data_IF_589286570653
#
_entry.id   IF_589286570653
#
_cell.length_a   1.000
_cell.length_b   1.000
_cell.length_c   1.000
_cell.angle_alpha   90.00
_cell.angle_beta   90.00
_cell.angle_gamma   90.00
#
_symmetry.space_group_name_H-M   'P 1'
#
loop_
_entity.id
_entity.type
_entity.pdbx_description
1 polymer ?
#
# COMPACT_ATOMS: atom_id res chain seq x y z
N UNK A 1 -58.97 -25.35 -16.87
CA UNK A 1 -58.99 -24.02 -16.52
C UNK A 1 -58.43 -23.90 -14.63
N UNK A 2 -57.37 -24.47 -14.48
CA UNK A 2 -56.17 -23.90 -14.51
C UNK A 2 -56.23 -22.72 -13.11
N UNK A 3 -55.79 -22.95 -11.94
CA UNK A 3 -55.41 -22.35 -10.87
C UNK A 3 -53.67 -21.93 -11.39
N UNK A 4 -53.50 -20.60 -11.19
CA UNK A 4 -52.47 -19.97 -11.37
C UNK A 4 -51.73 -19.70 -9.95
N UNK A 5 -50.68 -20.24 -9.54
CA UNK A 5 -50.10 -19.73 -8.40
C UNK A 5 -49.25 -18.79 -8.05
N UNK A 6 -49.51 -17.76 -7.43
CA UNK A 6 -49.36 -16.25 -7.66
C UNK A 6 -47.46 -16.17 -7.32
N UNK A 7 -46.54 -15.74 -8.34
CA UNK A 7 -45.03 -15.62 -8.16
C UNK A 7 -44.74 -14.62 -6.86
N UNK A 8 -44.22 -14.94 -5.95
CA UNK A 8 -43.73 -14.34 -5.25
C UNK A 8 -42.12 -14.18 -5.06
N UNK A 9 -42.32 -12.93 -5.36
CA UNK A 9 -40.37 -12.03 -5.93
C UNK A 9 -39.67 -12.24 -4.23
N UNK A 10 -38.88 -13.51 -4.63
CA UNK A 10 -37.89 -13.25 -3.41
C UNK A 10 -36.62 -11.92 -3.45
N UNK A 11 -37.53 -10.66 -2.85
CA UNK A 11 -36.11 -9.87 -2.97
C UNK A 11 -34.64 -10.44 -1.95
N UNK A 12 -34.34 -10.45 -2.93
CA UNK A 12 -32.43 -10.64 -2.71
C UNK A 12 -32.13 -8.94 -2.07
N UNK A 13 -31.45 -9.54 -0.56
CA UNK A 13 -31.03 -8.40 -0.03
C UNK A 13 -29.56 -7.99 -1.17
N UNK A 14 -29.68 -6.64 -1.37
CA UNK A 14 -29.00 -5.91 -1.65
C UNK A 14 -27.49 -6.03 -1.03
N UNK A 15 -26.44 -5.90 -1.56
CA UNK A 15 -24.98 -5.85 -1.02
C UNK A 15 -25.04 -4.49 -0.04
N UNK A 16 -24.74 -4.62 0.84
CA UNK A 16 -24.74 -3.54 2.02
C UNK A 16 -24.02 -2.46 1.18
N UNK A 17 -24.65 -1.56 1.16
CA UNK A 17 -24.03 -0.16 1.01
C UNK A 17 -22.20 0.11 1.83
N UNK A 18 -21.88 0.39 1.04
CA UNK A 18 -19.95 0.57 2.24
C UNK A 18 -20.93 1.99 3.26
N UNK A 19 -20.81 1.31 4.75
CA UNK A 19 -20.53 2.51 5.45
C UNK A 19 -19.51 3.21 5.03
N UNK A 20 -19.81 4.25 4.94
CA UNK A 20 -18.91 5.87 5.75
C UNK A 20 -18.93 5.47 6.83
N UNK A 21 -17.49 5.22 7.52
CA UNK A 21 -16.99 4.79 8.78
C UNK A 21 -15.45 5.09 8.89
N UNK A 22 -14.57 5.63 9.51
CA UNK A 22 -13.56 5.76 9.32
C UNK A 22 -12.98 6.26 8.05
N UNK A 23 -11.93 6.85 7.74
CA UNK A 23 -11.04 7.29 6.58
C UNK A 23 -10.51 5.46 6.37
N UNK A 24 -10.89 4.83 5.79
CA UNK A 24 -10.14 3.73 5.88
C UNK A 24 -8.75 3.73 5.34
N UNK A 25 -7.89 3.58 5.37
CA UNK A 25 -6.35 3.21 4.20
C UNK A 25 -6.38 2.54 4.11
N UNK A 26 -5.62 2.52 2.60
CA UNK A 26 -5.79 1.33 2.10
C UNK A 26 -4.40 0.49 2.00
N UNK A 27 -3.69 -0.37 1.80
CA UNK A 27 -2.85 -1.08 2.05
C UNK A 27 -1.45 -0.39 1.56
N UNK A 28 -2.18 0.15 0.44
CA UNK A 28 -0.96 1.26 -0.30
C UNK A 28 -0.77 2.53 0.44
N UNK A 29 -1.80 2.73 0.96
CA UNK A 29 -1.79 4.06 2.01
C UNK A 29 -0.67 3.48 3.53
N UNK A 30 -0.83 2.88 3.87
CA UNK A 30 -0.41 2.31 5.03
C UNK A 30 0.84 1.85 4.71
N UNK A 31 1.11 1.21 3.73
CA UNK A 31 2.51 1.44 3.03
C UNK A 31 3.47 2.54 2.97
N UNK A 32 3.06 3.08 1.91
CA UNK A 32 3.44 4.48 1.86
C UNK A 32 3.92 5.23 2.72
N UNK A 33 3.24 5.10 4.30
CA UNK A 33 3.94 5.89 5.20
C UNK A 33 4.53 5.38 5.97
N UNK A 34 4.41 3.97 6.10
CA UNK A 34 4.92 2.71 7.09
C UNK A 34 6.53 2.55 6.29
N UNK A 35 7.18 2.72 5.26
CA UNK A 35 7.98 2.20 4.33
C UNK A 35 8.63 3.61 4.48
N UNK A 36 8.36 4.84 4.81
CA UNK A 36 9.02 6.34 4.46
C UNK A 36 9.34 6.88 6.15
N UNK A 37 8.93 5.92 7.01
CA UNK A 37 8.77 6.10 8.37
C UNK A 37 10.03 5.67 9.08
N UNK A 38 10.77 6.73 10.06
CA UNK A 38 12.32 6.09 10.90
C UNK A 38 11.34 5.32 12.17
N UNK A 39 10.54 5.85 12.35
CA UNK A 39 10.10 5.26 13.97
C UNK A 39 8.41 5.30 13.35
N UNK A 40 7.92 3.96 14.01
CA UNK A 40 6.28 3.17 13.86
C UNK A 40 6.13 3.20 15.40
N UNK A 41 5.52 4.08 16.06
CA UNK A 41 4.62 3.62 17.45
C UNK A 41 3.77 4.22 18.18
N UNK A 42 2.88 2.68 19.05
CA UNK A 42 1.36 2.96 19.50
C UNK A 42 1.78 4.39 20.53
N UNK A 43 0.98 5.28 20.48
CA UNK A 43 1.10 6.26 21.84
C UNK A 43 -0.51 6.32 22.55
N UNK A 44 -0.06 6.94 23.57
CA UNK A 44 -1.85 7.32 24.49
C UNK A 44 -1.29 8.76 24.64
N UNK A 45 -2.16 9.34 24.49
CA UNK A 45 -2.03 10.79 24.64
C UNK A 45 -1.91 11.04 26.34
N UNK A 46 -1.34 12.05 26.79
CA UNK A 46 -0.90 12.56 28.26
C UNK A 46 -1.69 13.96 27.93
N UNK A 47 -1.32 14.74 27.01
CA UNK A 47 -1.75 16.29 26.96
C UNK A 47 -1.95 16.80 25.62
N UNK A 48 -3.04 18.08 25.27
CA UNK A 48 -2.79 18.36 24.07
C UNK A 48 -3.09 19.92 24.12
N UNK A 49 -2.17 20.77 23.79
CA UNK A 49 -2.55 22.26 23.95
C UNK A 49 -2.76 22.83 22.54
N UNK A 50 -3.75 23.36 22.08
CA UNK A 50 -4.17 23.97 20.96
C UNK A 50 -3.52 25.33 20.70
N UNK A 51 -2.38 25.23 19.46
CA UNK A 51 -1.63 26.34 19.06
C UNK A 51 -2.41 27.69 18.46
N UNK A 52 -1.88 28.43 18.39
CA UNK A 52 -3.03 29.56 18.05
C UNK A 52 -2.03 30.67 17.33
N UNK A 53 -2.75 31.65 16.42
CA UNK A 53 -1.74 32.42 16.29
C UNK A 53 -0.67 32.09 15.55
N UNK A 54 0.69 33.03 15.20
CA UNK A 54 2.08 33.07 14.63
C UNK A 54 2.39 31.37 15.43
N UNK A 55 1.94 30.65 16.21
CA UNK A 55 2.61 29.10 16.85
C UNK A 55 1.47 28.31 15.84
N UNK A 56 0.30 28.56 14.90
CA UNK A 56 0.21 27.78 13.43
C UNK A 56 -0.18 28.27 12.27
N UNK A 57 1.58 28.58 12.05
CA UNK A 57 1.60 29.31 10.15
C UNK A 57 0.78 28.25 9.56
N UNK A 58 0.25 28.96 8.65
CA UNK A 58 -0.25 28.07 7.21
C UNK A 58 -0.72 26.46 7.81
N UNK A 59 -1.96 26.69 8.48
CA UNK A 59 -3.13 25.62 9.56
C UNK A 59 -4.22 25.89 8.13
N UNK A 60 -4.68 25.07 7.39
CA UNK A 60 -5.65 24.48 6.94
C UNK A 60 -6.83 24.51 7.17
N UNK A 61 -7.72 25.66 7.00
CA UNK A 61 -9.25 26.06 7.80
C UNK A 61 -10.25 24.60 7.44
N UNK A 62 -10.74 24.80 8.71
CA UNK A 62 -11.59 23.54 9.51
C UNK A 62 -10.62 22.41 9.75
N UNK A 63 -9.44 22.81 10.36
CA UNK A 63 -8.08 22.25 11.15
C UNK A 63 -8.10 22.56 12.67
N UNK A 64 -7.36 22.19 13.52
CA UNK A 64 -6.99 22.68 14.89
C UNK A 64 -5.72 22.13 15.21
N UNK A 65 -4.14 23.14 15.11
CA UNK A 65 -2.87 22.59 15.61
C UNK A 65 -2.52 22.30 17.29
N UNK A 66 -2.33 21.28 17.07
CA UNK A 66 -1.89 20.83 18.17
C UNK A 66 -0.99 20.66 18.60
N UNK A 67 -0.08 21.25 19.90
CA UNK A 67 1.17 20.61 20.62
C UNK A 67 0.47 19.25 21.56
N UNK A 68 0.71 18.10 21.06
CA UNK A 68 0.28 16.33 21.97
C UNK A 68 1.99 16.43 22.02
N UNK A 69 1.52 15.84 23.71
CA UNK A 69 2.57 14.83 24.51
C UNK A 69 1.79 13.89 24.71
N UNK A 70 2.07 12.69 24.37
CA UNK A 70 2.12 11.20 24.36
C UNK A 70 2.81 9.84 24.85
N UNK A 71 2.45 8.96 25.57
CA UNK A 71 3.42 8.38 26.38
C UNK A 71 3.38 7.16 25.19
N UNK A 72 4.77 6.53 25.07
CA UNK A 72 4.81 5.71 24.15
C UNK A 72 4.88 4.36 25.03
N UNK A 73 3.85 3.74 23.95
CA UNK A 73 3.75 1.95 24.51
C UNK A 73 4.37 0.80 23.84
N UNK A 74 3.92 0.45 22.44
CA UNK A 74 4.43 -0.54 21.67
C UNK A 74 5.23 0.15 20.23
N UNK A 75 6.74 0.07 20.39
CA UNK A 75 7.37 0.06 19.56
C UNK A 75 6.93 -0.81 18.11
N UNK A 76 6.81 -0.43 17.08
CA UNK A 76 7.17 -1.73 15.97
C UNK A 76 8.20 -0.71 15.35
N UNK A 77 8.53 0.12 14.95
CA UNK A 77 10.08 0.20 14.77
C UNK A 77 10.90 1.55 14.87
N UNK A 78 11.87 1.57 15.47
CA UNK A 78 12.54 2.84 15.56
C UNK A 78 14.14 2.06 16.32
N UNK A 79 14.98 2.54 15.75
CA UNK A 79 16.20 2.42 15.98
C UNK A 79 16.77 2.89 17.12
N UNK A 80 17.43 2.25 17.86
CA UNK A 80 17.95 2.97 19.37
C UNK A 80 16.88 3.19 20.65
N UNK A 81 15.44 2.77 20.16
CA UNK A 81 13.93 2.87 21.14
C UNK A 81 13.76 4.29 21.35
N UNK A 82 12.73 4.16 21.36
CA UNK A 82 11.67 5.11 21.66
C UNK A 82 10.93 5.00 22.97
N UNK A 83 11.25 5.45 24.24
CA UNK A 83 10.77 5.07 25.46
C UNK A 83 10.50 6.53 25.94
N UNK A 84 9.40 6.88 26.87
CA UNK A 84 8.62 7.60 28.03
C UNK A 84 7.88 8.68 26.92
N UNK A 85 7.79 9.74 27.18
CA UNK A 85 7.21 10.33 26.92
C UNK A 85 7.35 11.63 25.41
N UNK A 86 6.98 11.22 24.28
CA UNK A 86 6.85 12.61 23.74
C UNK A 86 6.36 13.40 23.18
N UNK A 87 6.91 14.39 22.35
CA UNK A 87 5.92 15.69 22.09
C UNK A 87 6.12 15.58 20.43
N UNK A 88 4.58 16.19 19.75
CA UNK A 88 4.64 16.03 18.28
C UNK A 88 3.50 17.49 18.13
N UNK A 89 3.78 17.69 16.74
CA UNK A 89 2.78 18.57 16.46
C UNK A 89 1.64 17.28 15.40
N UNK A 90 0.56 18.04 15.82
CA UNK A 90 -0.57 17.62 14.93
C UNK A 90 -1.86 18.56 14.18
N UNK A 91 -1.90 18.51 13.08
CA UNK A 91 -3.35 19.35 12.77
C UNK A 91 -4.33 18.37 12.52
N UNK A 92 -5.32 18.37 13.56
CA UNK A 92 -6.63 17.44 13.46
C UNK A 92 -7.95 18.16 12.81
N UNK A 93 -8.57 17.54 12.25
CA UNK A 93 -9.96 18.16 11.66
C UNK A 93 -10.75 18.11 12.81
N UNK A 94 -11.28 19.62 12.64
CA UNK A 94 -12.67 20.01 13.23
C UNK A 94 -13.68 19.35 13.28
N UNK A 95 -14.97 19.09 13.93
CA UNK A 95 -15.83 18.40 13.67
C UNK A 95 -17.18 19.80 12.76
N UNK A 96 -17.86 19.86 12.42
CA UNK A 96 -19.18 20.05 12.04
C UNK A 96 -19.32 21.78 12.89
N UNK A 97 -19.47 21.23 14.13
CA UNK A 97 -19.47 22.68 15.11
C UNK A 97 -17.87 23.26 14.98
N UNK A 98 -17.01 23.24 14.67
CA UNK A 98 -15.78 23.75 14.49
C UNK A 98 -14.51 23.27 15.31
N UNK A 99 -15.59 22.54 16.72
CA UNK A 99 -14.90 21.93 17.92
C UNK A 99 -13.81 20.44 17.93
N UNK A 100 -13.07 21.00 18.45
CA UNK A 100 -11.67 19.59 18.22
C UNK A 100 -11.64 18.76 18.94
N UNK A 101 -11.28 17.33 18.61
CA UNK A 101 -11.77 16.22 18.88
C UNK A 101 -11.43 16.08 20.36
N UNK A 102 -11.73 14.71 21.02
CA UNK A 102 -11.14 14.61 22.39
C UNK A 102 -9.91 14.06 22.45
N UNK A 103 -8.38 14.36 22.33
CA UNK A 103 -7.18 14.08 22.31
C UNK A 103 -7.05 13.18 23.30
N UNK A 104 -7.09 13.93 25.02
CA UNK A 104 -6.83 13.00 25.97
C UNK A 104 -6.82 11.78 26.22
N UNK A 105 -6.13 10.87 26.67
CA UNK A 105 -6.32 9.42 26.69
C UNK A 105 -6.32 8.38 25.61
N UNK A 106 -6.18 9.55 24.45
CA UNK A 106 -6.81 8.66 23.21
C UNK A 106 -5.37 7.95 22.39
N UNK A 107 -5.43 6.82 21.93
CA UNK A 107 -4.69 5.65 21.37
C UNK A 107 -4.57 6.20 20.03
N UNK A 108 -3.33 6.12 19.35
CA UNK A 108 -2.65 6.18 18.28
C UNK A 108 -1.48 5.59 17.95
N UNK A 109 -1.58 5.13 16.48
CA UNK A 109 -0.55 4.62 16.26
C UNK A 109 0.15 6.16 15.21
N UNK A 110 1.58 6.43 15.83
CA UNK A 110 2.49 7.46 14.93
C UNK A 110 3.32 6.76 13.79
N UNK A 111 3.47 7.77 12.72
CA UNK A 111 4.43 7.28 11.79
C UNK A 111 5.23 8.62 11.79
N UNK A 112 6.64 8.73 12.18
CA UNK A 112 7.47 9.41 12.32
C UNK A 112 8.81 9.76 11.74
N UNK A 113 9.59 10.73 11.55
CA UNK A 113 10.74 10.84 11.70
C UNK A 113 11.79 11.93 13.03
N UNK A 114 12.71 11.23 13.72
CA UNK A 114 13.12 11.71 14.54
C UNK A 114 13.52 13.31 14.59
N UNK A 115 13.74 13.86 15.49
CA UNK A 115 14.33 15.57 14.94
C UNK A 115 15.70 15.16 15.81
N UNK A 116 16.63 15.59 14.57
CA UNK A 116 18.03 15.38 15.33
C UNK A 116 18.08 16.72 16.51
N UNK A 117 19.03 15.91 17.63
CA UNK A 117 19.45 16.82 19.32
C UNK A 117 17.92 16.76 19.87
N UNK A 118 17.14 15.60 19.69
CA UNK A 118 15.77 16.18 20.12
C UNK A 118 15.28 14.73 20.25
N UNK A 119 15.50 13.76 21.57
CA UNK A 119 14.83 12.43 21.32
C UNK A 119 13.93 12.02 21.89
N UNK A 120 13.65 12.91 22.47
CA UNK A 120 12.18 13.00 22.84
C UNK A 120 11.05 13.88 21.53
N UNK A 121 11.17 14.46 21.04
CA UNK A 121 10.37 14.69 19.44
C UNK A 121 10.67 14.48 18.83
N UNK A 122 9.33 14.01 18.10
CA UNK A 122 9.23 13.47 16.69
C UNK A 122 8.26 14.15 15.59
N UNK A 123 8.79 14.07 14.34
CA UNK A 123 8.21 14.68 13.87
C UNK A 123 6.94 13.54 12.82
N UNK A 124 5.61 14.36 12.33
CA UNK A 124 5.06 13.27 11.73
C UNK A 124 5.37 13.30 10.19
N UNK A 125 5.23 12.31 9.55
CA UNK A 125 6.10 12.18 8.14
C UNK A 125 5.11 12.73 6.91
N UNK A 126 4.01 12.65 7.30
CA UNK A 126 2.61 13.22 6.86
C UNK A 126 1.53 13.93 7.74
N UNK A 127 0.36 14.64 7.20
CA UNK A 127 -0.92 14.81 7.71
C UNK A 127 -1.70 13.40 8.03
N UNK A 128 -1.53 12.64 7.08
CA UNK A 128 -2.21 11.51 7.48
C UNK A 128 -1.37 10.39 8.79
N UNK A 129 -0.24 10.72 9.11
CA UNK A 129 0.66 9.46 9.85
C UNK A 129 0.38 9.87 11.04
N UNK A 130 -1.19 10.19 11.92
CA UNK A 130 -1.27 9.72 13.23
C UNK A 130 -2.71 9.09 12.59
N UNK A 131 -2.34 8.16 12.95
CA UNK A 131 -3.80 6.68 12.81
C UNK A 131 -4.68 6.60 14.05
N UNK A 132 -5.51 6.14 14.27
CA UNK A 132 -6.71 5.55 15.00
C UNK A 132 -5.68 4.37 15.44
N UNK A 133 -5.69 4.01 16.54
CA UNK A 133 -4.83 2.82 17.04
C UNK A 133 -6.65 1.64 16.88
N UNK A 134 -6.34 0.46 16.06
CA UNK A 134 -6.76 -0.50 15.76
C UNK A 134 -6.13 -1.99 15.76
N UNK A 135 -6.68 -3.36 16.12
CA UNK A 135 -5.73 -4.06 16.54
C UNK A 135 -5.40 -4.81 14.83
N UNK A 136 -6.58 -4.15 13.54
CA UNK A 136 -6.16 -4.48 12.14
C UNK A 136 -4.91 -4.08 11.84
N UNK A 137 -5.01 -2.23 12.03
CA UNK A 137 -4.34 -1.50 11.56
C UNK A 137 -2.87 -1.83 12.06
N UNK A 138 -2.71 -1.96 13.14
CA UNK A 138 -1.76 -2.50 13.82
C UNK A 138 -0.84 -3.91 13.01
N UNK A 139 -1.65 -4.66 13.08
CA UNK A 139 -1.46 -5.77 12.39
C UNK A 139 -0.80 -5.82 11.03
N UNK A 140 -1.81 -5.07 10.21
CA UNK A 140 -1.04 -4.58 9.30
C UNK A 140 0.19 -4.12 8.71
N UNK A 141 0.74 -2.40 9.76
CA UNK A 141 1.78 -2.10 10.09
C UNK A 141 2.72 -3.27 10.28
N UNK A 142 2.57 -3.83 10.91
CA UNK A 142 3.37 -4.71 12.00
C UNK A 142 3.82 -5.90 10.48
N UNK A 143 2.67 -6.57 9.89
CA UNK A 143 2.87 -6.87 8.70
C UNK A 143 4.17 -6.94 7.30
N UNK A 144 3.66 -5.65 7.02
CA UNK A 144 4.36 -4.69 6.48
C UNK A 144 5.49 -4.58 6.76
N UNK A 145 6.11 -4.23 8.08
CA UNK A 145 7.42 -4.09 8.48
C UNK A 145 8.41 -5.37 8.68
N UNK A 146 7.68 -6.46 8.86
CA UNK A 146 8.57 -7.82 8.77
C UNK A 146 8.77 -7.97 6.98
N UNK A 147 7.63 -8.15 6.37
CA UNK A 147 7.77 -8.04 4.91
C UNK A 147 9.23 -7.34 4.72
N UNK A 148 9.16 -5.87 5.36
CA UNK A 148 9.97 -4.81 4.31
C UNK A 148 11.71 -5.38 5.39
N UNK A 149 11.61 -5.91 6.19
CA UNK A 149 12.77 -6.46 6.92
C UNK A 149 13.08 -7.39 6.68
N UNK A 150 12.55 -8.44 6.12
CA UNK A 150 13.15 -9.99 5.64
C UNK A 150 14.24 -9.51 4.80
N UNK A 151 15.06 -10.99 4.58
CA UNK A 151 15.98 -11.33 3.88
C UNK A 151 15.38 -11.17 2.48
N UNK A 152 14.34 -12.06 2.07
CA UNK A 152 13.31 -11.75 0.85
C UNK A 152 12.65 -10.56 0.59
N UNK A 153 12.87 -9.95 1.41
CA UNK A 153 12.31 -8.33 0.95
C UNK A 153 12.37 -8.11 0.03
N UNK A 154 10.77 -7.82 -1.20
CA UNK A 154 10.66 -7.60 -2.51
C UNK A 154 11.59 -6.42 -2.48
N UNK A 155 12.11 -5.62 -3.68
CA UNK A 155 12.65 -4.52 -4.02
C UNK A 155 11.78 -3.78 -4.46
N UNK A 156 12.27 -2.49 -4.31
CA UNK A 156 11.15 -1.47 -4.77
C UNK A 156 11.92 -1.28 -6.39
N UNK A 157 10.12 -1.73 -6.93
CA UNK A 157 10.17 -1.46 -8.53
C UNK A 157 10.13 -0.11 -9.45
N UNK A 158 11.17 0.20 -9.89
CA UNK A 158 11.43 1.09 -10.48
C UNK A 158 10.83 1.55 -12.19
N UNK A 159 10.89 0.39 -12.55
CA UNK A 159 10.26 0.22 -14.11
C UNK A 159 10.23 -0.95 -14.67
N UNK A 160 10.05 -1.52 -15.73
CA UNK A 160 10.53 -2.53 -16.69
C UNK A 160 11.92 -1.96 -17.52
N UNK A 161 12.84 -3.52 -17.43
CA UNK A 161 13.87 -3.61 -18.57
C UNK A 161 13.66 -3.72 -19.48
N UNK A 162 13.22 -5.55 -19.76
CA UNK A 162 13.21 -5.70 -20.69
C UNK A 162 12.51 -7.00 -21.22
N UNK A 163 11.61 -7.38 -22.04
CA UNK A 163 11.00 -8.18 -21.98
C UNK A 163 11.14 -9.21 -23.66
N UNK A 164 10.78 -10.79 -23.32
CA UNK A 164 10.71 -11.53 -24.23
C UNK A 164 9.40 -11.93 -24.27
N UNK A 165 9.55 -13.14 -25.32
CA UNK A 165 7.85 -14.15 -25.73
C UNK A 165 8.68 -14.84 -26.79
N UNK A 166 8.40 -16.18 -26.19
CA UNK A 166 8.90 -17.24 -27.13
C UNK A 166 6.81 -18.27 -27.36
N UNK A 167 6.74 -18.54 -28.69
CA UNK A 167 5.93 -19.12 -28.89
C UNK A 167 5.85 -20.07 -28.51
N UNK A 168 4.87 -21.18 -27.96
CA UNK A 168 5.41 -22.41 -27.55
C UNK A 168 5.07 -23.57 -28.87
N UNK A 169 5.30 -24.86 -28.29
CA UNK A 169 5.09 -26.04 -29.51
C UNK A 169 4.05 -26.30 -30.59
N UNK A 170 2.98 -26.01 -29.01
CA UNK A 170 1.77 -25.50 -29.57
C UNK A 170 1.10 -24.44 -30.36
N UNK A 171 -0.25 -24.72 -31.36
CA UNK A 171 -0.70 -23.38 -31.51
C UNK A 171 -1.09 -22.60 -30.51
N UNK A 172 -1.10 -21.56 -30.26
CA UNK A 172 -1.94 -20.54 -29.28
C UNK A 172 -1.07 -20.53 -28.34
N UNK A 173 0.24 -22.03 -27.80
CA UNK A 173 0.75 -21.74 -26.47
C UNK A 173 2.19 -20.61 -26.57
N UNK A 174 1.92 -19.89 -25.79
CA UNK A 174 3.40 -18.77 -25.74
C UNK A 174 3.92 -18.70 -24.35
N UNK A 175 5.15 -18.07 -23.83
CA UNK A 175 5.56 -18.28 -22.93
C UNK A 175 6.39 -16.45 -22.68
N UNK A 176 5.93 -15.65 -22.19
CA UNK A 176 6.15 -14.09 -21.92
C UNK A 176 7.02 -14.05 -20.87
N UNK A 177 8.15 -13.25 -20.83
CA UNK A 177 8.89 -13.25 -19.60
C UNK A 177 8.93 -11.73 -19.71
N UNK A 178 9.26 -10.46 -18.58
CA UNK A 178 9.47 -9.13 -18.22
C UNK A 178 10.08 -9.35 -17.20
N UNK A 179 11.18 -8.25 -17.69
CA UNK A 179 12.35 -7.85 -16.66
C UNK A 179 12.29 -6.64 -16.16
N UNK A 180 12.16 -6.85 -14.51
CA UNK A 180 11.53 -5.30 -13.90
C UNK A 180 13.07 -4.60 -13.39
N UNK A 181 12.74 -3.14 -13.56
CA UNK A 181 14.29 -2.14 -12.71
C UNK A 181 13.98 -2.55 -11.77
N UNK A 182 14.69 -2.14 -10.51
CA UNK A 182 14.76 -2.54 -8.96
C UNK A 182 15.49 -1.17 -8.77
N UNK A 183 15.29 -0.63 -7.44
CA UNK A 183 16.20 0.25 -6.78
C UNK A 183 17.61 -0.17 -6.27
N UNK A 184 17.81 -1.24 -5.75
CA UNK A 184 18.96 -2.32 -5.44
C UNK A 184 19.23 -3.08 -6.66
N UNK A 185 18.95 -3.00 -7.95
CA UNK A 185 19.18 -3.83 -8.73
C UNK A 185 19.10 -5.05 -8.30
N UNK A 186 18.60 -6.01 -7.71
CA UNK A 186 17.98 -7.22 -7.64
C UNK A 186 17.51 -7.36 -8.57
N UNK A 187 16.78 -8.82 -9.27
CA UNK A 187 16.53 -8.73 -10.37
C UNK A 187 14.45 -8.92 -9.87
N UNK A 188 13.57 -8.41 -10.93
CA UNK A 188 12.44 -9.31 -10.05
C UNK A 188 11.88 -9.51 -11.70
N UNK A 189 11.29 -10.79 -12.22
CA UNK A 189 10.66 -11.12 -13.33
C UNK A 189 9.53 -11.55 -13.11
N UNK A 190 8.35 -11.10 -14.44
CA UNK A 190 6.90 -11.82 -14.37
C UNK A 190 6.88 -12.71 -15.16
N UNK A 191 6.55 -14.00 -15.28
CA UNK A 191 6.27 -14.83 -16.02
C UNK A 191 5.09 -15.52 -16.47
N UNK A 192 4.95 -15.15 -18.06
CA UNK A 192 3.06 -15.17 -18.57
C UNK A 192 2.82 -16.61 -19.11
N UNK A 193 2.18 -17.46 -18.86
CA UNK A 193 2.26 -18.79 -19.43
C UNK A 193 0.43 -18.87 -19.98
N UNK A 194 0.68 -18.99 -21.46
CA UNK A 194 -0.51 -18.97 -22.52
C UNK A 194 -0.22 -20.63 -22.84
N UNK A 195 -1.30 -21.20 -22.74
CA UNK A 195 -1.60 -22.56 -23.20
C UNK A 195 -3.22 -22.45 -24.21
N UNK A 196 -3.40 -23.40 -24.95
CA UNK A 196 -4.89 -23.35 -25.71
C UNK A 196 -6.01 -23.67 -24.76
N UNK A 197 -7.02 -23.28 -24.60
CA UNK A 197 -7.97 -23.79 -23.33
C UNK A 197 -8.12 -23.44 -21.88
N UNK A 198 -6.66 -22.59 -21.57
CA UNK A 198 -6.51 -22.79 -20.35
C UNK A 198 -6.27 -21.23 -19.99
N UNK A 199 -6.79 -20.70 -19.06
CA UNK A 199 -6.74 -19.35 -18.81
C UNK A 199 -5.33 -19.12 -18.60
N UNK A 200 -4.33 -17.94 -19.15
CA UNK A 200 -3.10 -17.26 -18.76
C UNK A 200 -2.79 -17.42 -17.32
N UNK A 201 -1.71 -18.04 -17.01
CA UNK A 201 -1.08 -18.44 -15.60
C UNK A 201 -0.31 -17.46 -16.02
N UNK A 202 -0.28 -16.69 -14.35
CA UNK A 202 1.46 -15.75 -14.17
C UNK A 202 1.40 -16.06 -13.08
N UNK A 203 3.41 -15.59 -12.57
CA UNK A 203 4.07 -15.64 -11.78
C UNK A 203 5.14 -14.50 -11.64
N UNK A 204 5.52 -13.95 -10.41
CA UNK A 204 6.79 -13.45 -9.75
C UNK A 204 7.55 -14.26 -9.24
N UNK A 205 8.93 -14.26 -9.76
CA UNK A 205 10.43 -14.70 -9.29
C UNK A 205 10.99 -13.56 -8.88
N UNK A 206 11.60 -13.72 -7.70
CA UNK A 206 12.42 -12.85 -6.72
C UNK A 206 13.84 -13.32 -6.90
N UNK A 207 14.32 -13.33 -7.99
CA UNK A 207 16.04 -13.50 -8.29
C UNK A 207 15.72 -14.35 -9.65
N UNK A 208 17.33 -14.70 -9.94
CA UNK A 208 17.42 -15.58 -11.02
C UNK A 208 16.80 -16.99 -10.75
N UNK A 209 16.86 -17.67 -9.58
CA UNK A 209 15.83 -19.15 -9.59
C UNK A 209 14.70 -19.44 -9.85
N UNK A 210 13.96 -19.53 -11.19
CA UNK A 210 12.24 -19.99 -10.99
C UNK A 210 11.74 -20.79 -9.97
N UNK A 211 11.80 -20.29 -9.15
CA UNK A 211 10.69 -20.70 -7.85
C UNK A 211 9.60 -21.53 -8.58
N UNK A 212 9.46 -22.74 -8.58
CA UNK A 212 8.26 -23.66 -8.47
C UNK A 212 6.84 -23.15 -7.59
N UNK A 213 7.17 -22.51 -6.76
CA UNK A 213 5.84 -21.84 -6.17
C UNK A 213 6.08 -20.42 -6.82
N UNK A 214 6.21 -20.15 -7.51
CA UNK A 214 5.95 -18.67 -7.68
C UNK A 214 5.07 -18.20 -8.78
N UNK A 215 4.09 -17.21 -7.91
CA UNK A 215 2.61 -17.03 -8.33
C UNK A 215 2.72 -15.38 -8.08
N UNK A 216 1.70 -15.28 -8.82
CA UNK A 216 0.82 -13.89 -8.44
C UNK A 216 0.57 -13.44 -7.30
N UNK A 217 1.34 -12.55 -6.65
CA UNK A 217 1.26 -12.23 -5.24
C UNK A 217 -0.08 -11.89 -4.71
N UNK A 218 -0.35 -12.48 -3.67
CA UNK A 218 -1.63 -12.34 -3.23
C UNK A 218 -2.01 -10.37 -2.47
N UNK A 219 -3.25 -9.92 -3.16
CA UNK A 219 -3.56 -8.52 -2.32
C UNK A 219 -3.09 -8.64 -1.33
N UNK A 220 -2.86 -7.05 -0.71
CA UNK A 220 -2.01 -7.15 0.78
C UNK A 220 -0.94 -7.51 1.08
N UNK A 221 0.24 -7.91 0.24
CA UNK A 221 1.29 -8.00 0.42
C UNK A 221 2.49 -6.83 -0.24
N UNK A 222 3.75 -7.08 0.42
CA UNK A 222 4.68 -6.03 0.23
C UNK A 222 5.09 -6.29 -1.18
N UNK A 223 5.05 -7.42 -1.95
CA UNK A 223 5.37 -7.78 -3.36
C UNK A 223 3.75 -6.91 -4.23
N UNK A 224 2.72 -7.85 -3.32
CA UNK A 224 1.71 -6.97 -4.32
C UNK A 224 1.89 -5.30 -4.35
N UNK A 225 2.12 -4.62 -3.33
CA UNK A 225 2.07 -3.61 -3.61
C UNK A 225 3.16 -2.52 -4.25
N UNK A 226 4.17 -3.18 -4.65
CA UNK A 226 5.20 -2.95 -4.93
C UNK A 226 5.10 -3.29 -6.58
N UNK A 227 4.50 -3.97 -6.81
CA UNK A 227 3.79 -4.44 -8.40
C UNK A 227 2.66 -3.11 -9.23
N UNK A 228 1.40 -3.54 -8.04
CA UNK A 228 0.34 -2.79 -8.56
C UNK A 228 0.63 -1.29 -8.38
N UNK A 229 1.40 -0.42 -7.30
CA UNK A 229 1.67 0.77 -7.54
C UNK A 229 2.74 1.49 -8.08
N UNK A 230 3.59 0.91 -8.49
CA UNK A 230 5.23 1.13 -9.36
C UNK A 230 5.50 0.52 -10.76
N UNK A 231 4.55 -0.35 -11.08
CA UNK A 231 4.54 -0.66 -12.43
C UNK A 231 3.96 0.25 -13.37
N UNK A 232 4.85 0.67 -14.55
CA UNK A 232 4.44 1.71 -15.22
C UNK A 232 2.38 1.08 -16.34
N UNK A 233 1.37 1.84 -16.50
CA UNK A 233 0.26 1.49 -17.02
C UNK A 233 0.50 0.76 -18.11
N UNK A 234 1.16 1.11 -19.28
CA UNK A 234 1.75 0.29 -20.13
C UNK A 234 3.18 -0.42 -20.38
N UNK A 235 3.58 -1.09 -21.08
CA UNK A 235 5.06 -2.04 -21.56
C UNK A 235 5.70 -0.39 -21.90
N UNK A 236 6.35 0.08 -21.43
CA UNK A 236 7.60 0.58 -22.31
C UNK A 236 8.34 0.14 -23.25
N UNK A 237 8.47 1.39 -24.83
CA UNK A 237 9.31 0.93 -26.28
C UNK A 237 10.22 0.13 -26.45
N UNK A 238 11.09 0.65 -25.45
CA UNK A 238 12.30 -0.04 -25.20
C UNK A 238 12.14 -1.25 -24.25
N UNK A 239 11.39 -1.57 -23.65
CA UNK A 239 11.47 -2.81 -23.41
C UNK A 239 11.14 -4.29 -24.68
N UNK A 240 10.50 -3.77 -25.65
CA UNK A 240 10.40 -4.63 -26.65
C UNK A 240 11.17 -3.97 -28.07
N UNK A 241 11.77 -3.68 -27.69
CA UNK A 241 12.72 -2.96 -28.75
C UNK A 241 13.54 -3.85 -29.66
N UNK A 242 13.98 -4.80 -29.30
CA UNK A 242 14.39 -5.96 -29.40
C UNK A 242 13.76 -7.20 -30.38
N UNK A 243 12.29 -7.23 -29.99
CA UNK A 243 11.34 -8.32 -30.59
C UNK A 243 10.56 -7.86 -31.67
N UNK A 244 10.20 -8.83 -32.46
CA UNK A 244 9.60 -8.37 -33.47
C UNK A 244 8.31 -8.12 -33.64
N UNK A 245 7.42 -7.53 -34.14
CA UNK A 245 5.99 -6.75 -34.46
C UNK A 245 4.93 -7.32 -33.84
N UNK A 246 5.10 -8.65 -33.88
CA UNK A 246 3.88 -9.63 -33.65
C UNK A 246 4.07 -10.07 -32.05
N UNK A 247 5.19 -10.32 -31.66
CA UNK A 247 6.04 -10.70 -30.74
C UNK A 247 5.79 -9.69 -29.24
N UNK A 248 6.10 -8.49 -29.71
CA UNK A 248 6.15 -7.39 -29.01
C UNK A 248 4.62 -7.01 -28.87
N UNK A 249 3.36 -6.91 -29.77
CA UNK A 249 2.11 -6.60 -29.13
C UNK A 249 2.02 -7.89 -28.07
N UNK A 250 2.08 -9.37 -28.66
CA UNK A 250 1.52 -10.54 -27.66
C UNK A 250 2.58 -10.53 -26.24
N UNK A 251 3.34 -9.50 -26.34
CA UNK A 251 3.65 -9.39 -24.64
C UNK A 251 2.80 -7.89 -24.34
N UNK A 252 2.84 -7.55 -25.17
CA UNK A 252 1.77 -6.23 -24.85
C UNK A 252 0.63 -6.42 -23.69
N UNK A 253 -0.13 -7.70 -24.67
CA UNK A 253 -1.34 -8.56 -24.56
C UNK A 253 -1.08 -8.92 -23.30
N UNK A 254 0.23 -9.72 -22.73
CA UNK A 254 0.30 -10.52 -21.63
C UNK A 254 0.80 -9.04 -20.53
N UNK A 255 0.88 -8.21 -20.18
CA UNK A 255 1.60 -7.35 -19.50
C UNK A 255 0.28 -6.23 -18.84
N UNK A 256 -0.53 -5.92 -20.28
CA UNK A 256 -2.02 -6.30 -19.94
C UNK A 256 -2.78 -7.11 -18.94
N UNK A 257 -2.47 -8.05 -19.12
CA UNK A 257 -3.55 -8.97 -18.41
C UNK A 257 -2.97 -9.22 -17.04
N UNK A 258 -1.60 -9.17 -16.75
CA UNK A 258 -0.75 -9.07 -15.40
C UNK A 258 -1.23 -7.78 -14.62
N UNK A 259 -1.40 -6.53 -15.61
CA UNK A 259 -2.20 -5.31 -14.58
C UNK A 259 -3.87 -5.16 -14.17
N UNK A 260 -4.70 -6.16 -14.97
CA UNK A 260 -5.65 -6.49 -14.91
C UNK A 260 -5.79 -7.33 -13.22
N UNK A 261 -5.04 -8.46 -13.60
CA UNK A 261 -5.24 -9.55 -12.22
C UNK A 261 -4.36 -8.95 -10.88
N UNK A 262 -3.11 -7.94 -11.00
CA UNK A 262 -2.86 -6.84 -10.09
C UNK A 262 -4.01 -5.94 -9.66
N UNK A 263 -4.93 -5.52 -10.29
CA UNK A 263 -5.72 -4.58 -10.35
C UNK A 263 -5.06 -3.13 -9.97
N UNK A 264 -6.15 -2.17 -9.63
CA UNK A 264 -5.11 -0.73 -8.95
C UNK A 264 -4.77 -0.56 -7.48
N UNK A 265 -3.65 0.08 -7.17
CA UNK A 265 -2.85 0.25 -5.94
C UNK A 265 -3.78 -0.08 -5.17
N UNK A 266 -4.83 1.24 -5.59
CA UNK A 266 -6.08 1.39 -4.35
C UNK A 266 -5.61 2.96 -3.57
N UNK A 267 -4.50 4.00 -3.52
CA UNK A 267 -4.15 4.46 -2.66
C UNK A 267 -5.07 5.45 -2.95
N UNK A 268 -5.89 6.41 -1.53
CA UNK A 268 -7.25 7.19 -1.17
C UNK A 268 -6.14 8.17 -0.57
N UNK A 269 -5.04 8.66 -0.23
CA UNK A 269 -4.73 9.60 0.25
C UNK A 269 -3.34 10.46 -1.23
N UNK A 270 -3.27 11.50 -1.02
CA UNK A 270 -2.29 12.25 -1.94
C UNK A 270 -0.83 12.01 -1.08
N UNK A 271 -0.08 11.56 -2.18
CA UNK A 271 1.84 11.99 -1.55
C UNK A 271 2.11 12.44 -1.81
#
# INVERSE_FOLDING_TARGET
MDGAPGAVVQTLPSPAASQPGIQGFSYADLADLTLTAQVVTGVTVVKAERLKGELAPNLAAGRARFLIEAQTGMLLRGADGLAGTISYIADVPLDARGKAPKLKKARFILLANRVPGRPQEVRLTSPYSQLDWTQTTESTLRAILTEATAPSAPPLVTGIGNAFHVPGAIPGESESQIFLTTSDNRPISLSILRRPGEQPQWAVALGEIVDDSARAPAKGTLLWYRLACFLPPRLPEKAVAALSAGNAEAVRADYRHVLQQLGPCGRTIER
#
